data_IF_178573540606
#
_entry.id   IF_178573540606
#
_cell.length_a   1.000
_cell.length_b   1.000
_cell.length_c   1.000
_cell.angle_alpha   90.00
_cell.angle_beta   90.00
_cell.angle_gamma   90.00
#
_symmetry.space_group_name_H-M   'P 1'
#
loop_
_entity.id
_entity.type
_entity.pdbx_description
1 polymer ?
#
# COMPACT_ATOMS: atom_id res chain seq x y z
N UNK A 1 18.23 0.56 5.52
CA UNK A 1 18.05 2.07 4.91
C UNK A 1 18.12 1.50 3.54
N UNK A 2 17.70 2.45 2.76
CA UNK A 2 17.60 2.07 1.38
C UNK A 2 18.47 3.40 0.66
N UNK A 3 19.61 2.86 0.64
CA UNK A 3 20.81 4.10 0.29
C UNK A 3 19.71 5.49 -0.88
N UNK A 4 20.14 6.41 -0.20
CA UNK A 4 19.70 7.27 -0.54
C UNK A 4 18.02 8.17 -0.60
N UNK A 5 17.52 7.13 0.52
CA UNK A 5 15.88 7.52 0.95
C UNK A 5 16.39 7.52 2.25
N UNK A 6 16.38 8.88 2.80
CA UNK A 6 16.20 9.22 4.53
C UNK A 6 15.02 10.14 4.95
N UNK A 7 14.62 9.25 5.71
CA UNK A 7 12.97 9.70 6.18
C UNK A 7 13.41 11.23 6.42
N UNK A 8 12.35 12.05 6.21
CA UNK A 8 12.04 13.73 5.76
C UNK A 8 11.21 13.68 7.15
N UNK A 9 10.35 12.66 7.73
CA UNK A 9 10.12 12.97 9.03
C UNK A 9 10.22 11.92 10.74
N UNK A 10 10.01 12.55 11.36
CA UNK A 10 9.97 11.56 12.59
C UNK A 10 9.93 10.02 13.05
N UNK A 11 8.33 9.85 12.00
CA UNK A 11 7.95 8.37 12.22
C UNK A 11 7.58 7.93 13.06
N UNK A 12 7.26 9.17 14.21
CA UNK A 12 6.31 8.85 15.30
C UNK A 12 4.58 9.50 15.01
N UNK A 13 3.95 8.26 15.68
CA UNK A 13 2.40 8.59 15.54
C UNK A 13 1.95 10.45 15.44
N UNK A 14 2.63 10.87 16.60
CA UNK A 14 2.68 12.09 16.44
C UNK A 14 2.84 12.93 15.48
N UNK A 15 4.06 12.30 14.65
CA UNK A 15 4.64 13.40 13.93
C UNK A 15 3.24 13.16 12.69
N UNK A 16 2.70 11.96 12.43
CA UNK A 16 2.38 11.80 11.43
C UNK A 16 0.81 12.71 11.49
N UNK A 17 0.31 12.52 12.80
CA UNK A 17 -0.63 13.10 12.67
C UNK A 17 -0.39 14.67 12.67
N UNK A 18 0.25 15.51 12.82
CA UNK A 18 1.05 16.75 12.55
C UNK A 18 0.67 16.77 11.16
N UNK A 19 2.22 15.93 10.43
CA UNK A 19 1.81 16.16 9.18
C UNK A 19 0.31 15.91 8.35
N UNK A 20 -0.65 15.18 8.97
CA UNK A 20 -2.33 14.81 8.05
C UNK A 20 -2.68 16.31 8.47
N UNK A 21 -2.81 16.82 9.82
CA UNK A 21 -3.44 18.12 10.02
C UNK A 21 -2.79 19.43 8.68
N UNK A 22 -1.75 19.51 8.95
CA UNK A 22 -0.97 20.40 7.94
C UNK A 22 -1.57 20.21 6.39
N UNK A 23 -1.40 19.08 5.83
CA UNK A 23 -2.08 18.38 4.35
C UNK A 23 -3.35 18.69 4.14
N UNK A 24 -4.29 18.71 5.74
CA UNK A 24 -5.91 18.64 5.49
C UNK A 24 -6.42 17.34 5.28
N UNK A 25 -5.37 16.22 5.57
CA UNK A 25 -6.01 14.28 5.39
C UNK A 25 -6.86 14.42 7.16
N UNK A 26 -7.86 14.18 6.97
CA UNK A 26 -9.15 13.39 7.99
C UNK A 26 -8.62 12.28 8.17
N UNK A 27 -8.25 11.41 7.62
CA UNK A 27 -7.99 9.68 7.92
C UNK A 27 -7.08 9.07 7.23
N UNK A 28 -6.25 8.57 7.79
CA UNK A 28 -5.43 7.41 7.23
C UNK A 28 -5.06 6.23 7.66
N UNK A 29 -4.63 5.34 6.91
CA UNK A 29 -4.23 3.86 6.92
C UNK A 29 -2.45 3.81 7.59
N UNK A 30 -2.32 3.62 8.48
CA UNK A 30 -0.75 3.15 8.82
C UNK A 30 -0.72 1.83 9.29
N UNK A 31 0.86 1.06 9.31
CA UNK A 31 0.71 -0.10 8.96
C UNK A 31 2.43 -0.36 9.50
N UNK A 32 2.35 -1.66 10.38
CA UNK A 32 3.95 -1.99 10.69
C UNK A 32 4.68 -2.80 9.83
N UNK A 33 5.66 -3.16 9.71
CA UNK A 33 6.00 -4.53 9.07
C UNK A 33 6.59 -5.88 9.88
N UNK A 34 6.79 -6.73 10.17
CA UNK A 34 7.80 -7.62 10.89
C UNK A 34 8.47 -8.23 9.68
N UNK A 35 9.64 -8.33 9.80
CA UNK A 35 10.40 -9.05 9.46
C UNK A 35 11.15 -10.40 9.69
N UNK A 36 10.43 -10.75 10.55
CA UNK A 36 10.42 -12.02 11.24
C UNK A 36 8.84 -12.77 11.92
N UNK A 37 8.44 -13.78 11.79
CA UNK A 37 7.47 -13.97 12.37
C UNK A 37 7.53 -13.85 13.89
N UNK A 38 8.42 -13.91 14.75
CA UNK A 38 8.65 -13.58 16.22
C UNK A 38 8.12 -12.34 16.32
N UNK A 39 8.16 -11.39 15.46
CA UNK A 39 7.98 -10.00 15.42
C UNK A 39 6.04 -9.69 15.26
N UNK A 40 5.56 -10.42 14.58
CA UNK A 40 4.60 -10.62 14.01
C UNK A 40 3.61 -10.08 14.97
N UNK A 41 3.46 -10.51 16.29
CA UNK A 41 2.12 -10.74 17.13
C UNK A 41 2.44 -8.97 17.94
N UNK A 42 3.61 -9.06 18.18
CA UNK A 42 4.61 -7.39 18.61
C UNK A 42 3.90 -6.40 17.65
N UNK A 43 4.50 -6.48 16.28
CA UNK A 43 3.85 -5.38 15.01
C UNK A 43 2.44 -5.08 15.38
N UNK A 44 1.29 -6.23 15.25
CA UNK A 44 0.35 -5.84 15.14
C UNK A 44 -0.51 -6.01 16.46
N UNK A 45 -0.16 -5.78 17.37
CA UNK A 45 -0.46 -5.36 18.85
C UNK A 45 -0.37 -3.77 18.69
N UNK A 46 1.02 -3.33 18.62
CA UNK A 46 1.17 -2.11 18.77
C UNK A 46 0.45 -1.27 17.45
N UNK A 47 0.51 -1.44 16.29
CA UNK A 47 -0.52 -0.57 15.06
C UNK A 47 -1.74 -0.73 15.81
N UNK A 48 -2.60 -1.63 15.96
CA UNK A 48 -4.20 -1.68 16.40
C UNK A 48 -3.93 -0.93 17.58
N UNK A 49 -3.15 -1.03 18.34
CA UNK A 49 -2.83 -0.04 19.75
C UNK A 49 -3.33 1.38 19.31
N UNK A 50 -2.77 2.13 17.91
CA UNK A 50 -2.81 3.21 17.70
C UNK A 50 -4.38 3.36 17.22
N UNK A 51 -5.14 2.30 16.54
CA UNK A 51 -6.86 2.96 16.13
C UNK A 51 -7.35 4.01 16.63
N UNK A 52 -8.12 4.75 15.96
CA UNK A 52 -8.42 5.95 16.87
C UNK A 52 -9.30 6.66 15.09
N UNK A 53 -10.35 7.42 15.31
CA UNK A 53 -11.34 8.02 14.68
C UNK A 53 -10.92 8.43 13.25
N UNK A 54 -9.04 9.02 13.23
CA UNK A 54 -8.31 9.33 12.27
C UNK A 54 -7.23 8.54 11.55
N UNK A 55 -7.22 7.08 12.42
CA UNK A 55 -6.46 6.08 11.80
C UNK A 55 -6.78 4.42 11.66
N UNK A 56 -6.52 4.14 10.55
CA UNK A 56 -6.83 2.58 10.43
C UNK A 56 -5.45 2.05 10.42
N UNK A 57 -5.27 0.83 11.65
CA UNK A 57 -4.08 -0.26 11.99
C UNK A 57 -4.33 -1.00 10.43
N UNK A 58 -3.15 -0.86 9.39
CA UNK A 58 -2.90 -2.46 9.02
C UNK A 58 -2.08 -3.23 9.63
N UNK A 59 -2.25 -4.31 9.50
CA UNK A 59 -1.00 -5.25 9.99
C UNK A 59 -0.10 -6.04 9.45
N UNK A 60 0.45 -7.15 9.99
CA UNK A 60 1.41 -8.15 8.85
C UNK A 60 1.15 -9.48 9.05
N UNK A 61 1.93 -10.20 8.39
CA UNK A 61 1.97 -11.73 8.61
C UNK A 61 3.11 -11.55 8.35
N UNK A 62 3.76 -13.39 8.78
CA UNK A 62 4.59 -13.65 7.95
C UNK A 62 4.96 -15.28 7.42
N UNK A 63 5.57 -15.80 6.93
CA UNK A 63 5.45 -17.03 6.14
C UNK A 63 5.88 -18.13 7.15
N UNK A 64 6.58 -17.66 7.86
CA UNK A 64 7.36 -18.80 8.73
C UNK A 64 6.39 -19.52 10.10
N UNK A 65 4.89 -18.44 9.85
CA UNK A 65 4.08 -18.84 10.45
C UNK A 65 2.81 -19.10 9.60
N UNK A 66 1.99 -20.64 9.98
CA UNK A 66 0.80 -21.21 9.44
C UNK A 66 -0.33 -19.78 8.97
N UNK A 67 -1.26 -20.89 8.26
CA UNK A 67 -2.01 -19.54 7.94
C UNK A 67 -3.37 -19.15 8.78
N UNK A 68 -3.00 -20.32 9.79
CA UNK A 68 -3.99 -20.20 10.76
C UNK A 68 -3.67 -19.60 12.12
N UNK A 69 -2.28 -19.59 12.27
CA UNK A 69 -1.46 -18.67 13.44
C UNK A 69 -1.32 -16.74 13.00
N UNK A 70 -1.45 -16.89 11.50
CA UNK A 70 -1.06 -15.48 11.09
C UNK A 70 -2.72 -14.92 11.52
N UNK A 71 -3.99 -16.11 10.66
CA UNK A 71 -5.33 -15.40 11.23
C UNK A 71 -6.08 -15.00 12.59
N UNK A 72 -5.38 -16.18 13.40
CA UNK A 72 -5.50 -15.84 14.43
C UNK A 72 -4.90 -14.57 15.29
N UNK A 73 -3.82 -14.25 15.21
CA UNK A 73 -3.19 -12.94 15.54
C UNK A 73 -4.01 -11.50 15.18
N UNK A 74 -4.27 -11.92 13.50
CA UNK A 74 -4.88 -10.72 12.91
C UNK A 74 -6.08 -10.48 13.38
N UNK A 75 -7.19 -11.61 13.98
CA UNK A 75 -8.83 -11.48 14.65
C UNK A 75 -8.64 -11.13 16.12
N UNK A 76 -7.32 -11.31 16.84
CA UNK A 76 -6.94 -10.98 18.41
C UNK A 76 -6.76 -9.77 18.38
N UNK A 77 -6.20 -8.77 17.18
CA UNK A 77 -5.78 -7.56 17.21
C UNK A 77 -7.02 -6.32 16.20
N UNK A 78 -8.18 -7.47 15.94
CA UNK A 78 -9.23 -7.10 15.25
C UNK A 78 -8.79 -6.09 13.47
N UNK A 79 -8.09 -7.10 13.15
CA UNK A 79 -6.31 -6.11 12.39
C UNK A 79 -8.02 -6.69 10.75
N UNK A 80 -8.75 -5.70 9.88
CA UNK A 80 -8.64 -6.07 8.49
C UNK A 80 -8.06 -5.60 7.47
N UNK A 81 -7.08 -5.47 7.32
CA UNK A 81 -5.74 -5.11 6.58
C UNK A 81 -4.63 -5.23 6.39
N UNK A 82 -3.89 -5.72 5.98
CA UNK A 82 -1.83 -6.39 6.16
C UNK A 82 -1.32 -5.85 4.68
N UNK A 83 -0.40 -5.06 6.01
CA UNK A 83 1.18 -4.49 4.49
C UNK A 83 1.61 -5.42 4.65
N UNK A 84 2.25 -5.95 2.99
CA UNK A 84 3.39 -7.30 2.92
C UNK A 84 4.28 -5.68 2.29
N UNK A 85 5.63 -6.19 2.26
CA UNK A 85 6.70 -5.84 1.94
C UNK A 85 7.69 -6.92 1.44
N UNK A 86 7.80 -7.87 -0.25
CA UNK A 86 8.32 -9.16 -0.10
C UNK A 86 9.85 -8.91 0.17
N UNK A 87 10.20 -7.81 0.24
CA UNK A 87 12.03 -7.38 0.09
C UNK A 87 12.43 -7.38 1.13
N UNK A 88 12.02 -6.49 2.44
CA UNK A 88 12.06 -6.72 3.97
C UNK A 88 11.59 -7.62 4.20
N UNK A 89 10.72 -8.76 4.05
CA UNK A 89 10.06 -9.83 4.62
C UNK A 89 11.12 -11.09 4.01
N UNK A 90 11.76 -11.09 3.02
CA UNK A 90 12.49 -11.65 2.56
C UNK A 90 11.75 -12.98 1.77
N UNK A 91 10.28 -13.04 0.91
CA UNK A 91 9.36 -13.59 0.31
C UNK A 91 9.36 -13.36 -1.04
N UNK A 92 8.97 -14.02 -2.05
CA UNK A 92 8.15 -13.80 -3.30
C UNK A 92 6.83 -13.39 -3.08
N UNK A 93 6.31 -12.06 -3.89
CA UNK A 93 5.01 -12.24 -4.21
C UNK A 93 4.38 -13.31 -4.73
N UNK A 94 4.55 -14.18 -5.53
CA UNK A 94 4.53 -15.30 -6.31
C UNK A 94 4.87 -16.64 -5.59
N UNK A 95 4.92 -16.57 -4.30
CA UNK A 95 5.23 -17.48 -3.16
C UNK A 95 3.92 -18.19 -2.54
N UNK A 96 4.03 -19.56 -2.81
CA UNK A 96 2.57 -20.27 -2.84
C UNK A 96 1.71 -20.44 -1.06
N UNK A 97 2.62 -20.25 -0.21
CA UNK A 97 2.18 -20.20 0.87
C UNK A 97 1.63 -18.73 1.27
N UNK A 98 1.91 -17.55 0.15
CA UNK A 98 1.03 -16.52 0.32
C UNK A 98 -0.07 -16.42 -0.24
N UNK A 99 0.02 -17.50 -0.94
CA UNK A 99 -1.89 -17.29 -1.65
C UNK A 99 -2.52 -18.59 -1.08
N UNK A 100 -2.18 -19.05 -0.12
CA UNK A 100 -2.60 -19.73 0.83
C UNK A 100 -3.53 -18.95 2.21
N UNK A 101 -2.58 -17.70 2.44
CA UNK A 101 -3.33 -16.54 3.17
C UNK A 101 -4.34 -15.90 1.80
N UNK A 102 -4.20 -15.88 1.33
CA UNK A 102 -4.90 -14.67 0.26
C UNK A 102 -6.56 -15.30 -0.01
N UNK A 103 -6.34 -16.94 -0.02
CA UNK A 103 -7.15 -17.55 0.22
C UNK A 103 -7.82 -17.38 1.57
N UNK A 104 -7.62 -17.33 2.48
CA UNK A 104 -8.09 -17.73 3.66
C UNK A 104 -8.65 -15.94 4.03
N UNK A 105 -7.77 -14.97 3.21
CA UNK A 105 -8.71 -13.25 3.67
C UNK A 105 -9.94 -13.26 2.49
N UNK A 106 -9.93 -13.57 1.98
CA UNK A 106 -11.06 -13.38 1.05
C UNK A 106 -11.32 -12.15 0.42
N UNK A 107 -12.30 -11.77 0.85
CA UNK A 107 -13.12 -9.86 1.24
C UNK A 107 -13.01 -9.17 2.20
N UNK A 108 -12.47 -10.21 3.24
CA UNK A 108 -12.58 -9.81 4.54
C UNK A 108 -11.35 -9.16 5.10
N UNK A 109 -10.13 -9.54 4.83
CA UNK A 109 -9.22 -8.70 4.64
C UNK A 109 -7.92 -8.51 3.59
N UNK A 110 -7.87 -6.48 3.50
CA UNK A 110 -7.58 -6.19 2.53
C UNK A 110 -5.96 -6.54 2.41
N UNK A 111 -5.20 -6.44 1.57
CA UNK A 111 -3.95 -6.51 1.21
C UNK A 111 -3.43 -5.39 0.40
N UNK A 112 -2.38 -4.35 1.16
CA UNK A 112 -1.59 -3.67 0.58
C UNK A 112 -0.01 -4.01 0.56
N UNK A 113 0.97 -4.02 -0.74
CA UNK A 113 2.03 -4.71 -0.76
C UNK A 113 2.39 -3.49 -1.28
N UNK A 114 4.14 -3.49 -1.12
CA UNK A 114 5.34 -2.96 -1.98
C UNK A 114 5.47 -3.59 -2.94
N UNK A 115 5.62 -2.86 -4.30
CA UNK A 115 5.67 -3.42 -5.83
C UNK A 115 7.25 -2.79 -5.75
N UNK A 116 8.08 -3.58 -6.93
CA UNK A 116 9.34 -2.96 -7.20
C UNK A 116 10.72 -2.87 -6.77
N UNK A 117 11.31 -1.63 -7.07
CA UNK A 117 12.39 -1.76 -6.74
C UNK A 117 12.09 -1.27 -4.53
N UNK A 118 13.26 -1.23 -4.10
CA UNK A 118 13.28 -0.38 -2.64
C UNK A 118 14.43 -1.37 -1.75
N UNK A 119 14.73 -3.09 -2.27
CA UNK A 119 15.75 -3.65 -1.53
C UNK A 119 17.28 -3.56 -2.23
N UNK A 120 18.20 -4.44 -1.73
CA UNK A 120 19.38 -4.74 -1.94
C UNK A 120 19.47 -6.06 -2.98
N UNK A 121 19.87 -6.24 -4.35
CA UNK A 121 20.41 -6.72 -5.15
C UNK A 121 19.46 -7.70 -5.64
N UNK A 122 19.23 -8.87 -5.31
CA UNK A 122 18.12 -9.85 -5.63
C UNK A 122 17.03 -9.81 -5.59
N UNK A 123 16.62 -9.50 -3.86
CA UNK A 123 15.75 -9.01 -3.03
C UNK A 123 14.83 -7.99 -4.19
N UNK A 124 15.30 -7.16 -4.92
CA UNK A 124 14.46 -6.40 -6.29
C UNK A 124 13.55 -7.29 -6.98
N UNK A 125 13.86 -8.49 -7.03
CA UNK A 125 12.50 -9.45 -7.79
C UNK A 125 12.12 -10.23 -6.84
N UNK A 126 11.95 -10.25 -5.51
CA UNK A 126 10.45 -10.10 -4.72
C UNK A 126 9.65 -10.41 -4.97
N UNK A 127 9.49 -8.84 -5.58
CA UNK A 127 7.98 -8.21 -6.21
C UNK A 127 8.54 -7.43 -7.11
N UNK A 128 7.67 -7.96 -8.39
CA UNK A 128 7.94 -7.62 -9.40
C UNK A 128 6.16 -7.00 -10.46
N UNK A 129 5.67 -5.99 -10.82
CA UNK A 129 4.74 -5.49 -11.62
C UNK A 129 3.92 -7.08 -12.36
N UNK A 130 4.60 -7.58 -12.84
CA UNK A 130 4.54 -9.53 -13.58
C UNK A 130 3.67 -10.52 -12.54
N UNK A 131 4.45 -10.72 -11.29
CA UNK A 131 3.53 -11.73 -10.49
C UNK A 131 2.36 -10.79 -9.88
N UNK A 132 1.78 -9.33 -10.09
CA UNK A 132 0.72 -8.93 -9.77
C UNK A 132 -0.66 -9.87 -10.64
N UNK A 133 0.20 -9.67 -11.79
CA UNK A 133 -1.11 -10.34 -12.82
C UNK A 133 -1.65 -11.64 -12.63
N UNK A 134 -0.83 -12.84 -11.98
CA UNK A 134 -1.06 -14.39 -11.94
C UNK A 134 -2.03 -13.46 -10.33
N UNK A 135 -2.04 -12.77 -9.07
CA UNK A 135 -2.16 -12.21 -7.73
C UNK A 135 -4.19 -12.03 -8.47
N UNK A 136 -4.36 -10.88 -9.62
CA UNK A 136 -5.15 -10.62 -9.59
C UNK A 136 -6.35 -11.49 -10.51
N UNK A 137 -5.92 -12.22 -11.21
CA UNK A 137 -6.38 -13.89 -11.51
C UNK A 137 -7.21 -14.60 -10.97
N UNK A 138 -6.06 -14.97 -9.57
CA UNK A 138 -6.55 -16.17 -9.12
C UNK A 138 -7.29 -15.61 -7.82
N UNK A 139 -7.15 -14.36 -7.61
CA UNK A 139 -7.79 -13.40 -6.18
C UNK A 139 -8.92 -12.52 -6.32
N UNK A 140 -9.55 -12.68 -7.69
CA UNK A 140 -10.50 -11.71 -8.05
C UNK A 140 -11.40 -10.79 -6.99
N UNK A 141 -11.51 -11.81 -5.65
CA UNK A 141 -12.43 -11.14 -4.44
C UNK A 141 -11.73 -10.18 -3.39
N UNK A 142 -10.02 -10.50 -3.84
CA UNK A 142 -9.03 -10.03 -2.73
C UNK A 142 -9.38 -8.83 -3.16
N UNK A 143 -9.16 -7.75 -1.86
CA UNK A 143 -8.94 -6.44 -1.81
C UNK A 143 -7.83 -5.89 -1.87
N UNK A 144 -6.89 -6.19 -3.19
CA UNK A 144 -5.35 -5.92 -3.53
C UNK A 144 -5.25 -4.83 -3.88
N UNK A 145 -4.39 -3.98 -3.00
CA UNK A 145 -4.01 -2.71 -3.62
C UNK A 145 -2.48 -2.93 -3.53
N UNK A 146 -1.74 -2.10 -5.07
CA UNK A 146 0.01 -2.51 -5.38
C UNK A 146 -0.16 -0.78 -5.38
N UNK A 147 1.25 -0.55 -4.05
CA UNK A 147 1.69 0.37 -3.66
C UNK A 147 2.68 0.89 -5.24
N UNK A 148 3.08 2.34 -5.45
CA UNK A 148 3.89 3.06 -6.10
C UNK A 148 3.15 2.36 -7.66
N UNK A 149 2.05 2.69 -7.93
CA UNK A 149 1.10 2.34 -9.51
C UNK A 149 1.96 0.96 -9.82
N UNK A 150 1.84 -0.06 -9.16
CA UNK A 150 2.34 -1.32 -9.02
C UNK A 150 3.46 -1.36 -9.84
N UNK A 151 4.51 -0.40 -9.37
CA UNK A 151 6.24 -0.91 -9.78
C UNK A 151 6.88 0.20 -9.78
N UNK A 152 7.24 0.70 -8.32
CA UNK A 152 8.47 1.42 -7.66
C UNK A 152 9.42 0.95 -8.24
N UNK A 153 10.22 2.42 -9.43
CA UNK A 153 11.21 2.15 -10.27
C UNK A 153 11.47 0.85 -11.19
N UNK A 154 9.98 0.99 -11.91
CA UNK A 154 9.68 -0.46 -12.51
C UNK A 154 8.13 0.43 -13.39
N UNK A 155 8.02 1.24 -14.07
CA UNK A 155 6.97 2.42 -14.25
C UNK A 155 6.59 1.43 -15.72
N UNK A 156 7.62 1.32 -16.81
CA UNK A 156 7.11 0.60 -17.54
C UNK A 156 6.78 -0.72 -17.83
N UNK A 157 7.19 -1.88 -16.83
CA UNK A 157 6.66 -2.19 -16.14
C UNK A 157 5.51 -2.78 -15.62
N UNK A 158 4.97 -1.97 -14.91
CA UNK A 158 3.56 -1.23 -14.45
C UNK A 158 2.54 -1.02 -15.25
N UNK A 159 3.14 -0.53 -16.12
CA UNK A 159 2.16 0.21 -17.32
C UNK A 159 2.01 -1.04 -18.30
N UNK A 160 2.52 -1.92 -18.52
CA UNK A 160 2.53 -3.24 -19.26
C UNK A 160 1.60 -4.63 -18.67
N UNK A 161 1.81 -4.46 -17.69
CA UNK A 161 1.38 -5.70 -16.77
C UNK A 161 0.25 -5.60 -16.26
N UNK A 162 0.35 -4.22 -15.27
CA UNK A 162 -0.69 -3.70 -14.42
C UNK A 162 -1.56 -3.43 -14.50
N UNK A 163 -1.60 -1.98 -14.95
CA UNK A 163 -2.27 -1.24 -15.69
C UNK A 163 -3.62 -1.13 -16.37
N UNK A 164 -4.97 -1.09 -15.71
CA UNK A 164 -5.65 -1.66 -16.18
C UNK A 164 -6.42 -3.03 -15.55
N UNK A 165 -5.47 -3.77 -14.74
CA UNK A 165 -6.14 -5.00 -14.21
C UNK A 165 -7.19 -4.45 -12.97
N UNK A 166 -8.12 -5.41 -12.30
CA UNK A 166 -9.26 -5.10 -11.97
C UNK A 166 -8.86 -4.99 -10.19
N UNK A 167 -7.59 -4.16 -9.53
CA UNK A 167 -6.91 -4.46 -8.46
C UNK A 167 -6.84 -2.87 -8.70
N UNK A 168 -6.48 -2.02 -7.12
CA UNK A 168 -6.35 -1.08 -6.59
C UNK A 168 -4.92 -0.74 -6.68
N UNK A 169 -4.67 0.79 -7.07
CA UNK A 169 -3.11 1.31 -7.39
C UNK A 169 -2.87 2.57 -6.40
N UNK A 170 -1.80 2.43 -5.53
CA UNK A 170 -1.66 3.44 -4.62
C UNK A 170 -0.60 4.35 -4.91
N UNK A 171 -0.64 5.61 -4.89
CA UNK A 171 0.33 6.44 -5.71
C UNK A 171 1.18 7.22 -5.13
N UNK A 172 1.67 6.41 -4.08
CA UNK A 172 3.25 6.85 -3.43
C UNK A 172 4.19 6.64 -4.56
N UNK A 173 5.41 7.65 -4.24
CA UNK A 173 6.02 7.89 -5.25
C UNK A 173 7.80 8.40 -4.03
N UNK A 174 8.32 7.57 -3.05
CA UNK A 174 9.76 8.16 -2.96
C UNK A 174 10.73 9.17 -3.82
N UNK A 175 11.34 10.07 -3.99
CA UNK A 175 11.25 11.18 -2.89
C UNK A 175 10.07 12.12 -3.19
N UNK A 176 9.44 11.49 -4.32
CA UNK A 176 7.92 12.46 -4.75
C UNK A 176 7.54 12.37 -6.42
N UNK A 177 6.18 12.42 -6.39
CA UNK A 177 5.52 12.49 -7.35
C UNK A 177 5.66 12.69 -8.44
N UNK A 178 6.61 14.44 -8.45
CA UNK A 178 7.10 15.20 -9.33
C UNK A 178 8.42 14.63 -10.40
N UNK A 179 8.70 13.25 -9.35
CA UNK A 179 9.81 12.53 -10.59
C UNK A 179 9.34 12.09 -11.96
N UNK A 180 7.91 11.76 -11.87
CA UNK A 180 7.17 11.06 -12.72
C UNK A 180 6.42 12.06 -13.54
N UNK A 181 6.89 12.17 -15.18
CA UNK A 181 6.11 13.50 -15.65
C UNK A 181 4.37 13.78 -16.00
N UNK A 182 3.87 14.69 -15.55
CA UNK A 182 2.38 15.08 -14.74
C UNK A 182 1.57 13.89 -16.32
N UNK A 183 2.29 14.45 -17.61
CA UNK A 183 1.07 13.33 -18.64
C UNK A 183 1.42 12.22 -18.29
N UNK A 184 2.59 11.77 -18.29
CA UNK A 184 2.63 10.31 -17.70
C UNK A 184 1.49 9.40 -16.57
N UNK A 185 1.73 10.24 -15.20
CA UNK A 185 1.07 10.08 -14.11
C UNK A 185 -0.99 9.99 -15.32
N UNK A 186 -1.10 11.00 -15.67
CA UNK A 186 -2.63 11.35 -16.10
C UNK A 186 -3.04 10.36 -17.00
N UNK A 187 -1.88 10.17 -17.51
CA UNK A 187 -2.46 8.27 -18.76
C UNK A 187 -2.38 7.36 -17.93
N UNK A 188 -1.62 6.99 -17.03
CA UNK A 188 -1.60 5.82 -16.02
C UNK A 188 -2.83 5.94 -15.56
N UNK A 189 -3.39 7.23 -14.98
CA UNK A 189 -4.77 7.36 -14.06
C UNK A 189 -6.02 6.96 -15.15
N UNK A 190 -5.93 7.16 -16.19
CA UNK A 190 -6.87 6.95 -16.95
C UNK A 190 -7.00 5.69 -18.02
N UNK A 191 -5.84 5.10 -17.83
CA UNK A 191 -6.22 3.87 -18.74
C UNK A 191 -6.21 2.89 -17.28
N UNK A 192 -6.07 3.18 -15.84
CA UNK A 192 -6.40 2.11 -14.92
C UNK A 192 -7.44 2.27 -14.63
N UNK A 193 -8.26 3.35 -14.46
CA UNK A 193 -9.84 3.88 -14.09
C UNK A 193 -9.35 4.46 -12.41
N UNK A 194 -9.55 5.71 -12.50
CA UNK A 194 -9.46 6.60 -11.37
C UNK A 194 -10.04 5.92 -10.27
N UNK A 195 -11.22 5.00 -10.54
CA UNK A 195 -12.05 4.45 -9.47
C UNK A 195 -11.52 3.65 -8.53
N UNK A 196 -10.31 3.00 -9.27
CA UNK A 196 -9.24 2.06 -8.34
C UNK A 196 -7.76 2.77 -8.08
N UNK A 197 -7.88 3.52 -8.15
CA UNK A 197 -6.73 4.29 -7.62
C UNK A 197 -6.70 4.89 -6.09
N UNK A 198 -5.68 4.74 -5.25
CA UNK A 198 -6.07 5.46 -3.78
C UNK A 198 -4.84 6.26 -3.56
N UNK A 199 -4.93 7.62 -3.20
CA UNK A 199 -3.91 8.64 -2.38
C UNK A 199 -3.13 7.38 -1.39
N UNK A 200 -1.33 7.76 -1.21
CA UNK A 200 -1.03 7.47 -0.48
C UNK A 200 0.27 8.13 -0.77
N UNK A 201 0.98 8.46 0.58
CA UNK A 201 2.50 8.89 0.47
C UNK A 201 4.05 8.69 1.11
N UNK A 202 3.66 7.04 1.34
CA UNK A 202 4.54 6.48 1.77
C UNK A 202 5.59 7.45 2.90
N UNK A 203 4.83 8.46 3.91
CA UNK A 203 5.06 8.77 4.96
C UNK A 203 6.22 7.56 6.03
N UNK A 204 7.01 7.91 6.66
CA UNK A 204 7.44 9.55 7.00
C UNK A 204 8.87 9.78 5.96
N UNK A 205 8.60 9.10 3.98
CA UNK A 205 9.73 9.82 3.57
C UNK A 205 9.32 10.93 2.83
N UNK A 206 7.96 11.27 2.45
CA UNK A 206 7.63 12.11 1.94
C UNK A 206 6.69 13.06 2.46
N UNK A 207 6.44 13.84 2.11
CA UNK A 207 5.21 15.18 2.78
C UNK A 207 4.13 14.80 1.73
N UNK A 208 2.72 14.93 2.89
CA UNK A 208 1.84 14.17 2.14
C UNK A 208 1.27 15.66 1.03
N UNK A 209 1.49 16.35 1.87
CA UNK A 209 0.89 18.28 1.13
C UNK A 209 1.57 18.08 -0.23
N UNK A 210 3.21 17.73 -0.50
CA UNK A 210 3.64 17.92 -1.85
C UNK A 210 2.62 17.30 -2.90
N UNK A 211 2.31 15.15 -2.17
CA UNK A 211 1.67 14.42 -3.15
C UNK A 211 0.63 14.60 -3.70
N UNK A 212 -0.44 15.15 -2.56
CA UNK A 212 -1.54 15.92 -2.94
C UNK A 212 -1.28 16.90 -3.97
N UNK A 213 -0.60 17.95 -3.92
CA UNK A 213 -0.24 18.72 -4.90
C UNK A 213 0.10 18.24 -6.32
N UNK A 214 0.60 17.29 -6.36
CA UNK A 214 0.86 16.44 -7.63
C UNK A 214 0.06 15.59 -8.09
N UNK A 215 -0.74 15.04 -7.09
CA UNK A 215 -2.71 15.09 -7.66
C UNK A 215 -3.07 15.65 -8.45
N UNK A 216 -3.29 17.17 -7.85
CA UNK A 216 -3.55 18.17 -8.20
C UNK A 216 -3.81 18.36 -9.68
N UNK A 217 -2.40 18.67 -9.81
CA UNK A 217 -1.91 19.17 -11.01
C UNK A 217 -1.95 18.29 -12.47
N UNK A 218 -2.51 16.68 -11.58
CA UNK A 218 -3.44 16.13 -13.04
C UNK A 218 -4.63 16.43 -13.86
N UNK A 219 -4.89 17.77 -12.90
CA UNK A 219 -5.97 18.33 -13.70
C UNK A 219 -7.38 17.53 -14.31
N UNK A 220 -7.33 16.68 -12.85
CA UNK A 220 -8.43 15.38 -13.41
C UNK A 220 -9.63 16.04 -13.46
N UNK A 221 -10.69 15.32 -13.70
CA UNK A 221 -12.03 15.67 -12.89
C UNK A 221 -12.63 15.67 -11.65
N UNK A 222 -13.09 16.67 -11.22
CA UNK A 222 -13.25 17.46 -9.74
C UNK A 222 -13.55 15.22 -9.30
N UNK A 223 -14.96 14.91 -9.14
CA UNK A 223 -15.52 13.54 -9.22
C UNK A 223 -14.23 12.69 -8.83
N UNK A 224 -13.50 12.28 -9.75
CA UNK A 224 -12.03 11.66 -9.92
C UNK A 224 -10.73 11.81 -8.65
N UNK A 225 -10.86 13.49 -9.14
CA UNK A 225 -9.57 13.79 -7.77
C UNK A 225 -9.57 13.82 -6.76
N UNK A 226 -11.09 13.37 -6.11
CA UNK A 226 -11.95 13.39 -4.86
C UNK A 226 -12.16 11.62 -4.45
N UNK A 227 -11.84 10.82 -5.57
CA UNK A 227 -12.43 9.48 -5.70
C UNK A 227 -10.63 8.92 -5.13
N UNK A 228 -9.82 9.67 -5.67
CA UNK A 228 -8.28 9.37 -5.78
C UNK A 228 -7.82 9.88 -4.00
N UNK A 229 -8.06 11.00 -4.25
CA UNK A 229 -7.64 11.66 -2.34
C UNK A 229 -8.18 10.79 -1.77
N UNK A 230 -9.33 10.45 -1.49
CA UNK A 230 -9.99 9.99 -0.21
C UNK A 230 -11.33 9.17 -0.25
N UNK A 231 -12.28 9.02 -1.48
CA UNK A 231 -13.62 8.60 -1.62
C UNK A 231 -12.84 6.85 -1.83
N UNK A 232 -12.14 6.69 -2.49
CA UNK A 232 -11.73 5.20 -3.38
C UNK A 232 -10.86 4.53 -1.97
N UNK A 233 -10.34 5.03 -1.01
CA UNK A 233 -10.10 4.24 -0.01
C UNK A 233 -11.20 3.61 1.31
N UNK A 234 -12.12 5.21 1.22
CA UNK A 234 -13.16 5.29 2.53
C UNK A 234 -14.00 4.25 1.92
N UNK A 235 -14.25 3.90 0.51
CA UNK A 235 -15.23 3.37 -0.08
C UNK A 235 -14.37 1.35 0.09
N UNK A 236 -13.50 1.07 0.15
CA UNK A 236 -12.42 0.10 0.51
C UNK A 236 -12.47 -0.21 1.82
N UNK A 237 -12.80 0.82 2.80
CA UNK A 237 -12.44 0.15 4.23
C UNK A 237 -13.95 0.30 5.26
N UNK A 238 -15.20 0.44 3.65
CA UNK A 238 -16.76 0.45 4.50
C UNK A 238 -16.96 1.38 5.37
N UNK A 239 -16.20 2.95 5.25
CA UNK A 239 -16.34 4.12 5.54
C UNK A 239 -16.94 5.57 4.83
N UNK A 240 -17.61 4.48 4.33
CA UNK A 240 -18.89 5.55 3.56
C UNK A 240 -20.31 5.76 4.13
N UNK A 241 -20.66 7.08 4.22
CA UNK A 241 -21.96 7.08 5.63
C UNK A 241 -23.26 7.65 4.57
#
# INVERSE_FOLDING_TARGET
RVPGMEAKFDGTVAGLKRSMDAAGIDHCVAFGIADHARHVERANEFISSQRSDWLTPFGTIHLDLSVEENMEILQRHGIKGVKLHPLFQRFRLDDRRLWALFDAFGSDIAVITHVGFGGQGSANENSTPQMIVDIARNFPKLRFMACHFGGFRRLDEAEKYVVGLPIVLETSWPPGLAEIPTERLRAIVHRHGPDRIIFGSDWPMVDPADEIEAIRRLELHPDDEAAILGGNLARILGMES
#
